data_IF_235563760880
#
_entry.id   IF_235563760880
#
_cell.length_a   1.000
_cell.length_b   1.000
_cell.length_c   1.000
_cell.angle_alpha   90.00
_cell.angle_beta   90.00
_cell.angle_gamma   90.00
#
_symmetry.space_group_name_H-M   'P 1'
#
loop_
_entity.id
_entity.type
_entity.pdbx_description
1 polymer ?
#
# COMPACT_ATOMS: atom_id res chain seq x y z
N UNK A 1 -17.35 -29.05 0.84
CA UNK A 1 -16.61 -28.69 -0.77
C UNK A 1 -16.68 -27.22 -0.60
N UNK A 2 -15.45 -26.45 -0.84
CA UNK A 2 -15.36 -25.12 0.22
C UNK A 2 -14.67 -24.11 -1.33
N UNK A 3 -15.90 -23.58 -1.83
CA UNK A 3 -15.20 -22.67 -3.34
C UNK A 3 -14.77 -21.91 -2.95
N UNK A 4 -13.60 -21.21 -3.34
CA UNK A 4 -12.80 -20.09 -3.01
C UNK A 4 -12.11 -19.25 -4.21
N UNK A 5 -12.63 -18.14 -4.25
CA UNK A 5 -12.23 -17.12 -5.38
C UNK A 5 -10.99 -16.70 -5.07
N UNK A 6 -9.09 -16.57 -5.70
CA UNK A 6 -8.93 -15.89 -5.82
C UNK A 6 -9.06 -14.44 -7.24
N UNK A 7 -8.83 -13.57 -6.77
CA UNK A 7 -8.64 -12.24 -7.87
C UNK A 7 -6.81 -11.97 -8.22
N UNK A 8 -6.55 -13.13 -9.50
CA UNK A 8 -5.24 -13.10 -9.56
C UNK A 8 -4.42 -11.72 -10.08
N UNK A 9 -3.96 -11.60 -10.48
CA UNK A 9 -3.30 -10.16 -11.08
C UNK A 9 -3.72 -9.98 -12.20
N UNK A 10 -3.74 -11.49 -13.06
CA UNK A 10 -3.87 -11.45 -14.77
C UNK A 10 -5.37 -11.80 -14.06
N UNK A 11 -6.48 -12.10 -13.56
CA UNK A 11 -7.77 -11.84 -13.49
C UNK A 11 -8.00 -10.20 -13.29
N UNK A 12 -7.43 -9.61 -13.21
CA UNK A 12 -7.36 -7.73 -12.73
C UNK A 12 -7.08 -7.22 -14.01
N UNK A 13 -7.04 -7.58 -15.00
CA UNK A 13 -6.30 -6.62 -16.19
C UNK A 13 -7.50 -5.81 -16.80
N UNK A 14 -7.23 -4.30 -16.85
CA UNK A 14 -7.24 -3.78 -18.20
C UNK A 14 -6.41 -3.05 -18.18
N UNK A 15 -4.88 -4.12 -17.98
CA UNK A 15 -3.77 -3.44 -18.36
C UNK A 15 -2.98 -2.56 -19.57
N UNK A 16 -4.03 -3.21 -20.77
CA UNK A 16 -3.55 -2.65 -22.15
C UNK A 16 -3.66 -1.49 -22.40
N UNK A 17 -4.99 -0.65 -21.72
CA UNK A 17 -5.33 0.71 -22.03
C UNK A 17 -4.55 1.69 -21.62
N UNK A 18 -4.48 1.55 -20.06
CA UNK A 18 -3.66 2.39 -19.11
C UNK A 18 -1.74 2.79 -20.30
N UNK A 19 -1.28 2.03 -20.66
CA UNK A 19 -0.05 1.70 -20.91
C UNK A 19 0.52 2.28 -21.88
N UNK A 20 -0.41 2.40 -23.02
CA UNK A 20 -0.26 3.64 -24.47
C UNK A 20 -0.81 4.82 -23.93
N UNK A 21 -1.42 5.30 -23.00
CA UNK A 21 -2.12 6.73 -22.70
C UNK A 21 -0.63 7.77 -21.92
N UNK A 22 0.33 6.80 -21.70
CA UNK A 22 1.55 7.47 -21.22
C UNK A 22 2.72 7.70 -21.89
N UNK A 23 2.57 6.85 -23.30
CA UNK A 23 3.84 7.02 -24.19
C UNK A 23 3.84 8.28 -25.49
N UNK A 24 2.92 8.37 -25.50
CA UNK A 24 2.14 9.70 -26.23
C UNK A 24 2.39 11.14 -25.93
N UNK A 25 2.77 11.52 -24.87
CA UNK A 25 2.97 12.24 -23.85
C UNK A 25 4.08 13.11 -23.81
N UNK A 26 5.41 12.05 -24.00
CA UNK A 26 6.48 12.48 -23.99
C UNK A 26 7.05 12.97 -24.93
N UNK A 27 7.22 13.30 -26.63
CA UNK A 27 7.90 13.50 -27.51
C UNK A 27 7.69 14.79 -28.30
N UNK A 28 8.03 16.13 -27.31
CA UNK A 28 8.68 16.99 -28.11
C UNK A 28 8.88 18.21 -27.29
N UNK A 29 9.82 18.26 -26.02
CA UNK A 29 10.50 19.80 -25.97
C UNK A 29 11.98 19.94 -26.22
N UNK A 30 12.91 19.96 -27.17
CA UNK A 30 14.15 20.07 -27.32
C UNK A 30 14.75 21.70 -27.05
N UNK A 31 15.04 21.58 -25.95
CA UNK A 31 15.85 22.59 -25.59
C UNK A 31 17.34 22.80 -24.90
N UNK A 32 18.14 22.50 -25.49
CA UNK A 32 19.68 22.37 -24.94
C UNK A 32 19.67 24.26 -24.88
N UNK A 33 20.44 24.80 -23.49
CA UNK A 33 21.27 25.57 -23.50
C UNK A 33 21.66 25.60 -22.13
N UNK A 34 23.23 25.65 -21.23
CA UNK A 34 23.11 27.08 -20.51
C UNK A 34 23.54 26.31 -19.01
N UNK A 35 24.26 24.79 -19.22
CA UNK A 35 25.10 24.91 -17.56
C UNK A 35 26.57 24.31 -17.61
N UNK A 36 27.30 25.39 -18.30
CA UNK A 36 28.57 25.80 -18.39
C UNK A 36 28.92 27.18 -18.10
N UNK A 37 28.77 27.72 -16.86
CA UNK A 37 29.78 29.31 -16.15
C UNK A 37 29.47 29.54 -15.06
N UNK A 38 29.86 28.73 -13.95
CA UNK A 38 29.40 28.68 -12.50
C UNK A 38 30.92 28.56 -11.66
N UNK A 39 31.67 29.55 -12.37
CA UNK A 39 32.95 29.22 -11.83
C UNK A 39 34.06 30.74 -11.40
N UNK A 40 33.45 31.36 -11.55
CA UNK A 40 34.16 32.68 -11.58
C UNK A 40 33.18 33.82 -10.97
N UNK A 41 33.27 34.55 -10.00
CA UNK A 41 33.39 35.79 -9.03
C UNK A 41 33.10 35.91 -7.72
N UNK A 42 33.70 36.99 -7.12
CA UNK A 42 34.32 36.71 -5.58
C UNK A 42 33.10 37.37 -4.33
N UNK A 43 33.33 37.08 -3.08
CA UNK A 43 32.83 37.43 -1.98
C UNK A 43 33.18 38.85 -1.43
N UNK A 44 32.16 39.63 -1.00
CA UNK A 44 32.50 40.96 -0.06
C UNK A 44 32.50 42.22 -0.78
N UNK A 45 30.66 42.40 -0.85
CA UNK A 45 30.50 44.06 -0.74
C UNK A 45 29.32 43.61 0.28
N UNK A 46 29.92 44.72 1.59
CA UNK A 46 28.89 44.71 2.77
C UNK A 46 29.37 46.26 3.87
N UNK A 47 28.11 46.67 4.03
CA UNK A 47 28.64 48.07 5.17
C UNK A 47 28.35 49.14 4.22
N UNK A 48 27.53 50.43 4.18
CA UNK A 48 26.78 51.05 5.40
C UNK A 48 25.76 51.74 5.02
N UNK A 49 24.96 51.86 6.12
CA UNK A 49 24.06 53.68 6.54
C UNK A 49 22.53 53.49 5.72
N UNK A 50 21.33 53.74 5.99
CA UNK A 50 20.86 54.47 7.86
C UNK A 50 19.51 54.76 7.48
N UNK A 51 18.60 54.92 8.39
CA UNK A 51 18.91 54.39 9.94
C UNK A 51 16.91 53.87 10.36
N UNK A 52 16.66 53.13 11.02
CA UNK A 52 15.53 53.65 12.91
C UNK A 52 14.39 54.24 12.09
N UNK A 53 12.98 53.37 12.46
CA UNK A 53 12.22 54.21 13.42
C UNK A 53 11.46 52.56 13.54
N UNK A 54 11.82 52.02 14.88
CA UNK A 54 10.39 51.37 15.63
C UNK A 54 9.33 51.68 15.77
N UNK A 55 8.06 51.56 15.68
CA UNK A 55 6.77 51.53 16.40
C UNK A 55 5.49 50.39 16.13
N UNK A 56 5.70 49.38 16.80
CA UNK A 56 4.43 48.54 16.41
C UNK A 56 3.22 49.36 16.36
N UNK A 57 2.38 48.26 15.23
CA UNK A 57 0.77 48.60 15.15
C UNK A 57 0.41 46.88 14.66
N UNK A 58 -0.64 46.50 15.39
CA UNK A 58 -0.95 44.92 15.29
C UNK A 58 -2.07 45.47 13.84
N UNK A 59 -1.44 44.26 12.99
CA UNK A 59 -2.68 43.42 12.09
C UNK A 59 -2.34 42.48 11.62
N UNK A 60 -2.66 41.37 12.38
CA UNK A 60 -2.77 40.47 12.16
C UNK A 60 -3.64 39.32 10.82
N UNK A 61 -3.45 39.30 9.28
CA UNK A 61 -4.26 39.24 8.37
C UNK A 61 -3.94 37.40 8.33
N UNK A 62 -4.63 37.46 9.55
CA UNK A 62 -4.76 35.30 10.02
C UNK A 62 -5.58 35.07 8.66
N UNK A 63 -4.70 34.30 7.55
CA UNK A 63 -5.23 33.94 6.56
C UNK A 63 -5.86 32.26 7.28
N UNK A 64 -7.09 32.22 7.47
CA UNK A 64 -7.27 30.97 7.83
C UNK A 64 -7.56 30.34 6.44
N UNK A 65 -6.59 29.54 6.34
CA UNK A 65 -6.94 28.47 5.24
C UNK A 65 -8.02 27.48 5.49
N UNK A 66 -8.90 27.21 5.30
CA UNK A 66 -9.98 26.01 6.18
C UNK A 66 -9.50 25.43 5.03
N UNK A 67 -8.43 24.50 5.53
CA UNK A 67 -8.44 23.26 5.13
C UNK A 67 -8.96 22.22 5.95
N UNK A 68 -9.55 21.89 5.26
CA UNK A 68 -10.31 20.25 5.46
C UNK A 68 -10.15 19.17 4.92
N UNK A 69 -8.98 18.94 5.73
CA UNK A 69 -8.10 17.77 5.98
C UNK A 69 -8.81 16.51 6.39
N UNK A 70 -10.08 16.06 5.89
CA UNK A 70 -10.32 14.65 5.71
C UNK A 70 -9.60 14.12 5.19
N UNK A 71 -8.34 13.62 5.59
CA UNK A 71 -8.14 12.43 5.49
C UNK A 71 -7.48 12.01 6.18
N UNK A 72 -7.09 10.32 6.41
CA UNK A 72 -6.91 9.76 7.71
C UNK A 72 -5.35 10.02 7.81
N UNK A 73 -4.90 10.41 8.82
CA UNK A 73 -3.44 11.08 9.32
C UNK A 73 -2.76 10.30 10.40
N UNK A 74 -4.18 9.49 10.75
CA UNK A 74 -2.97 8.03 11.47
C UNK A 74 -2.76 7.19 10.50
N UNK A 75 -1.76 6.43 11.42
CA UNK A 75 -1.22 5.20 10.69
C UNK A 75 -2.45 3.58 10.69
N UNK A 76 -2.64 2.94 9.77
CA UNK A 76 -3.14 1.64 9.64
C UNK A 76 -3.00 0.76 10.69
N UNK A 77 -4.48 0.55 11.58
CA UNK A 77 -4.08 -0.20 13.05
C UNK A 77 -2.94 -1.21 12.32
N UNK A 78 -2.92 -1.89 13.60
CA UNK A 78 -2.19 -3.30 13.39
C UNK A 78 -3.41 -4.29 13.84
N UNK A 79 -3.59 -5.96 13.27
CA UNK A 79 -4.35 -6.32 13.62
C UNK A 79 -4.87 -7.02 15.00
N UNK A 80 -4.57 -6.36 16.09
CA UNK A 80 -4.90 -6.73 17.57
C UNK A 80 -4.90 -4.89 18.17
N UNK A 81 -4.94 -3.66 17.78
CA UNK A 81 -5.55 -2.72 17.69
C UNK A 81 -6.69 -2.53 17.68
N UNK A 82 -7.79 -1.84 18.76
CA UNK A 82 -9.17 -1.84 18.82
C UNK A 82 -10.09 -1.37 17.43
N UNK A 83 -8.83 -0.32 16.90
CA UNK A 83 -9.59 0.27 15.14
C UNK A 83 -9.88 -0.98 14.25
N UNK A 84 -8.84 -2.15 14.31
CA UNK A 84 -9.08 -2.94 13.65
C UNK A 84 -9.83 -4.78 13.95
N UNK A 85 -9.87 -4.49 14.82
CA UNK A 85 -11.08 -5.15 15.62
C UNK A 85 -12.06 -4.98 15.24
N UNK A 86 -12.56 -3.84 15.94
CA UNK A 86 -13.99 -3.17 15.50
C UNK A 86 -14.52 -3.71 14.11
N UNK A 87 -13.54 -3.06 12.87
CA UNK A 87 -14.03 -3.23 11.77
C UNK A 87 -14.26 -4.63 11.37
N UNK A 88 -13.20 -5.52 12.27
CA UNK A 88 -13.12 -7.46 11.51
C UNK A 88 -14.66 -7.46 11.85
N UNK A 89 -14.80 -7.21 13.04
CA UNK A 89 -15.95 -7.27 14.17
C UNK A 89 -17.14 -6.81 13.13
N UNK A 90 -17.50 -5.89 12.80
CA UNK A 90 -18.63 -5.21 12.04
C UNK A 90 -18.68 -5.90 11.28
N UNK A 91 -17.81 -6.53 10.14
CA UNK A 91 -17.58 -7.18 8.90
C UNK A 91 -18.52 -8.22 9.20
N UNK A 92 -19.85 -9.07 8.39
CA UNK A 92 -20.86 -10.20 8.25
C UNK A 92 -19.77 -10.98 7.49
N UNK A 93 -19.46 -11.99 7.62
CA UNK A 93 -18.55 -13.11 7.28
C UNK A 93 -19.37 -14.80 6.57
N UNK A 94 -20.76 -13.98 7.23
CA UNK A 94 -21.93 -14.93 6.65
C UNK A 94 -21.58 -15.02 5.05
N UNK A 95 -22.32 -14.09 4.43
CA UNK A 95 -21.84 -13.65 2.81
C UNK A 95 -20.54 -13.59 2.57
N UNK A 96 -20.43 -14.62 1.69
CA UNK A 96 -18.93 -14.69 0.90
C UNK A 96 -19.38 -13.83 -0.67
N UNK A 97 -18.39 -13.13 -0.58
CA UNK A 97 -18.14 -11.78 -2.10
C UNK A 97 -17.88 -12.99 -3.25
N UNK A 98 -18.51 -13.07 -4.13
CA UNK A 98 -18.01 -13.37 -4.97
C UNK A 98 -16.87 -12.52 -6.31
N UNK A 99 -16.17 -12.95 -7.07
CA UNK A 99 -15.72 -12.67 -7.99
C UNK A 99 -16.70 -11.61 -8.95
N UNK A 100 -17.63 -12.00 -9.25
CA UNK A 100 -18.85 -11.00 -10.14
C UNK A 100 -19.46 -10.01 -9.03
N UNK A 101 -19.89 -10.61 -7.99
CA UNK A 101 -20.27 -9.22 -6.64
C UNK A 101 -19.40 -8.33 -6.94
N UNK A 102 -17.38 -8.27 -6.52
CA UNK A 102 -16.60 -7.22 -6.85
C UNK A 102 -16.40 -7.05 -8.11
N UNK A 103 -16.35 -7.42 -9.27
CA UNK A 103 -16.29 -6.71 -10.38
C UNK A 103 -17.05 -5.95 -10.34
N UNK A 104 -18.59 -6.51 -10.20
CA UNK A 104 -19.89 -5.30 -10.69
C UNK A 104 -20.03 -4.46 -9.32
N UNK A 105 -19.41 -4.75 -8.17
CA UNK A 105 -19.72 -3.39 -7.42
C UNK A 105 -21.06 -3.66 -6.82
N UNK A 106 -21.85 -5.04 -6.63
CA UNK A 106 -22.82 -5.03 -6.07
C UNK A 106 -22.64 -6.12 -4.86
N UNK A 107 -21.12 -6.40 -4.20
CA UNK A 107 -20.68 -6.71 -2.47
C UNK A 107 -21.40 -5.61 -1.71
N UNK A 108 -22.05 -6.47 -0.57
CA UNK A 108 -23.20 -5.76 0.48
C UNK A 108 -22.48 -4.55 1.20
N UNK A 109 -21.13 -5.58 1.20
CA UNK A 109 -19.91 -4.70 2.18
C UNK A 109 -18.90 -4.79 1.36
N UNK A 110 -17.44 -4.08 2.58
CA UNK A 110 -16.39 -3.63 2.07
C UNK A 110 -15.71 -5.24 1.61
N UNK A 111 -14.97 -5.46 0.83
CA UNK A 111 -14.14 -6.26 0.01
C UNK A 111 -12.64 -6.71 0.78
N UNK A 112 -12.68 -7.65 1.77
CA UNK A 112 -11.63 -7.49 2.79
C UNK A 112 -10.33 -8.67 1.41
N UNK A 113 -9.76 -7.83 1.62
CA UNK A 113 -8.24 -8.61 0.53
C UNK A 113 -7.01 -8.19 1.44
N UNK A 114 -6.15 -9.41 1.27
CA UNK A 114 -4.91 -10.04 2.20
C UNK A 114 -3.94 -9.48 0.70
N UNK A 115 -2.64 -8.66 1.40
CA UNK A 115 -2.03 -8.36 0.66
C UNK A 115 -0.70 -8.75 1.55
N UNK A 116 0.00 -10.57 1.20
CA UNK A 116 0.99 -11.08 2.33
C UNK A 116 2.16 -10.72 1.24
N UNK A 117 3.27 -10.25 2.53
CA UNK A 117 4.81 -10.21 1.99
C UNK A 117 5.53 -9.92 2.97
N UNK A 118 6.88 -9.69 2.95
CA UNK A 118 8.41 -9.78 3.51
C UNK A 118 8.07 -8.41 4.24
N UNK A 119 8.17 -7.16 2.83
CA UNK A 119 8.12 -5.88 3.02
C UNK A 119 9.75 -5.07 3.69
N UNK A 120 10.27 -6.04 3.83
CA UNK A 120 11.66 -5.63 3.98
C UNK A 120 12.23 -4.32 3.20
N UNK A 121 13.01 -3.42 3.69
CA UNK A 121 13.26 -2.52 3.02
C UNK A 121 12.37 -1.46 2.19
N UNK A 122 11.06 -1.10 3.11
CA UNK A 122 9.34 -1.31 2.08
C UNK A 122 9.94 0.08 1.00
N UNK A 123 9.72 -0.31 -0.68
CA UNK A 123 10.09 0.99 -1.43
C UNK A 123 8.92 0.74 -2.07
N UNK A 124 8.75 1.53 -3.06
CA UNK A 124 7.73 2.45 -4.07
C UNK A 124 7.12 0.87 -4.96
N UNK A 125 8.27 -0.23 -4.99
CA UNK A 125 7.35 -1.53 -5.37
C UNK A 125 6.78 -1.78 -4.72
N UNK A 126 6.77 -2.25 -3.32
CA UNK A 126 5.63 -2.64 -2.29
C UNK A 126 4.30 -1.92 -2.29
N UNK A 127 4.51 -0.50 -2.59
CA UNK A 127 3.77 0.74 -2.05
C UNK A 127 2.85 0.26 -3.65
N UNK A 128 3.15 -0.08 -4.65
CA UNK A 128 2.68 0.06 -5.89
C UNK A 128 2.01 -1.32 -6.29
N UNK A 129 2.25 -2.32 -5.69
CA UNK A 129 1.60 -4.07 -5.76
C UNK A 129 0.25 -2.92 -4.80
N UNK A 130 0.26 -2.79 -3.03
CA UNK A 130 -0.55 -2.51 -2.48
C UNK A 130 -1.70 -1.38 -3.03
N UNK A 131 -0.86 -0.77 -3.67
CA UNK A 131 -1.85 0.23 -4.77
C UNK A 131 -2.98 -0.23 -5.53
N UNK A 132 -2.12 -1.67 -6.69
CA UNK A 132 -2.98 -2.56 -7.19
C UNK A 132 -3.94 -3.10 -6.57
N UNK A 133 -3.71 -4.01 -5.59
CA UNK A 133 -4.47 -4.73 -4.28
C UNK A 133 -5.72 -3.47 -4.08
N UNK A 134 -5.25 -2.69 -3.66
CA UNK A 134 -6.44 -1.25 -3.18
C UNK A 134 -7.21 -1.16 -4.41
N UNK A 135 -7.21 -1.07 -5.58
CA UNK A 135 -7.87 -0.48 -6.75
C UNK A 135 -8.47 -2.35 -7.33
N UNK A 136 -8.35 -2.85 -7.28
CA UNK A 136 -8.83 -4.48 -7.78
C UNK A 136 -10.11 -4.23 -7.73
N UNK A 137 -10.64 -3.85 -6.75
CA UNK A 137 -12.38 -3.60 -6.66
C UNK A 137 -12.84 -2.40 -6.21
N UNK A 138 -14.22 -2.27 -6.16
CA UNK A 138 -14.78 -0.67 -5.49
C UNK A 138 -14.96 -1.62 -4.49
N UNK A 139 -14.88 0.00 -3.11
CA UNK A 139 -15.18 -0.68 -1.86
C UNK A 139 -14.14 -1.84 -1.36
N UNK A 140 -13.07 -1.86 -1.47
CA UNK A 140 -11.81 -2.68 -0.67
C UNK A 140 -11.04 -2.09 0.40
N UNK A 141 -11.01 -2.53 1.62
CA UNK A 141 -10.28 -2.82 2.46
C UNK A 141 -9.31 -4.05 2.57
N UNK A 142 -8.21 -2.75 2.74
CA UNK A 142 -6.48 -4.14 2.27
C UNK A 142 -5.89 -4.12 3.54
N UNK A 143 -6.14 -5.80 4.08
CA UNK A 143 -4.90 -5.55 4.78
C UNK A 143 -3.57 -6.40 4.42
N UNK A 144 -2.48 -5.39 4.92
CA UNK A 144 -1.26 -5.95 4.13
C UNK A 144 -0.84 -7.03 5.77
N UNK A 145 -0.50 -8.43 5.26
CA UNK A 145 -0.09 -9.41 5.79
C UNK A 145 1.96 -9.36 5.81
N UNK A 146 2.04 -9.34 7.26
CA UNK A 146 3.25 -9.12 7.18
C UNK A 146 3.96 -10.54 8.17
N UNK A 147 4.76 -11.46 7.69
CA UNK A 147 5.70 -12.29 8.05
C UNK A 147 6.54 -11.83 9.18
N UNK A 148 6.57 -12.63 10.03
CA UNK A 148 7.97 -12.52 10.78
C UNK A 148 8.93 -12.52 10.92
N UNK A 149 9.94 -12.54 11.35
CA UNK A 149 11.75 -12.43 11.10
C UNK A 149 12.01 -14.19 11.22
N UNK A 150 11.32 -14.84 12.53
CA UNK A 150 11.61 -16.12 12.42
C UNK A 150 11.39 -16.87 11.17
N UNK A 151 10.16 -16.87 10.86
CA UNK A 151 9.41 -17.57 9.75
C UNK A 151 10.36 -17.09 8.08
N UNK A 152 10.65 -15.88 8.06
CA UNK A 152 11.33 -15.25 6.75
C UNK A 152 12.72 -15.42 7.03
N UNK A 153 13.47 -15.74 8.04
CA UNK A 153 15.08 -15.87 8.25
C UNK A 153 15.58 -17.44 7.32
N UNK A 154 13.96 -18.28 8.09
CA UNK A 154 13.78 -20.09 7.82
C UNK A 154 13.49 -20.32 6.61
N UNK A 155 12.25 -19.39 5.60
CA UNK A 155 12.27 -19.96 4.61
C UNK A 155 12.54 -18.94 3.33
N UNK A 156 13.04 -17.65 3.68
CA UNK A 156 13.96 -16.84 2.59
C UNK A 156 15.20 -16.36 2.67
N UNK A 157 15.87 -16.18 4.25
CA UNK A 157 16.66 -15.35 4.26
C UNK A 157 16.63 -14.22 5.05
N UNK A 158 18.02 -13.51 5.56
CA UNK A 158 17.74 -12.42 6.32
C UNK A 158 17.28 -11.33 5.84
N UNK A 159 16.42 -10.81 6.46
CA UNK A 159 16.29 -9.43 6.40
C UNK A 159 17.48 -8.48 7.05
N UNK A 160 17.19 -7.34 6.33
CA UNK A 160 17.97 -6.09 7.23
C UNK A 160 16.90 -4.99 8.03
N UNK A 161 15.57 -4.99 7.87
CA UNK A 161 15.04 -4.70 8.96
C UNK A 161 13.96 -5.83 9.75
N UNK A 162 13.81 -5.78 11.18
CA UNK A 162 13.10 -6.29 11.99
C UNK A 162 11.58 -6.62 11.67
N UNK A 163 10.94 -7.55 12.11
CA UNK A 163 9.21 -7.46 12.27
C UNK A 163 8.66 -6.36 12.54
N UNK A 164 9.07 -5.49 13.84
CA UNK A 164 8.08 -3.99 14.18
C UNK A 164 8.62 -3.18 13.05
N UNK A 165 10.04 -3.03 12.60
CA UNK A 165 10.00 -1.69 11.42
C UNK A 165 9.50 -1.99 10.31
N UNK A 166 9.56 -3.40 10.21
CA UNK A 166 8.47 -3.88 8.62
C UNK A 166 7.11 -3.46 8.64
N UNK A 167 6.78 -3.89 9.97
CA UNK A 167 5.56 -3.23 10.09
C UNK A 167 4.96 -2.22 10.40
N UNK A 168 5.80 -0.99 10.82
CA UNK A 168 5.49 0.20 10.94
C UNK A 168 6.17 1.07 9.38
N UNK A 169 6.66 0.64 8.64
CA UNK A 169 6.97 0.64 7.28
C UNK A 169 6.00 0.81 6.54
N UNK A 170 5.23 -0.50 6.68
CA UNK A 170 3.87 -0.85 5.79
C UNK A 170 2.59 -0.17 6.74
N UNK A 171 2.90 0.25 8.06
CA UNK A 171 1.43 0.92 8.44
C UNK A 171 1.30 2.54 7.92
N UNK A 172 2.15 3.02 7.22
CA UNK A 172 2.29 4.53 6.96
C UNK A 172 2.13 4.28 5.70
N UNK A 173 1.76 3.24 4.84
CA UNK A 173 1.46 3.59 3.41
C UNK A 173 -0.19 3.33 3.29
N UNK A 174 -0.47 4.76 2.05
CA UNK A 174 -1.31 4.93 1.69
C UNK A 174 -2.53 4.52 1.86
N UNK A 175 -2.14 2.98 0.90
CA UNK A 175 -3.39 2.25 0.37
C UNK A 175 -3.31 1.15 1.27
N UNK A 176 -3.30 0.93 2.68
CA UNK A 176 -3.00 -0.16 3.73
C UNK A 176 -4.21 0.50 4.87
N UNK A 177 -5.25 0.24 5.07
CA UNK A 177 -6.01 -0.03 6.24
C UNK A 177 -6.26 -0.98 7.39
N UNK A 178 -5.48 -2.08 7.35
CA UNK A 178 -5.33 -3.05 8.17
C UNK A 178 -3.18 -3.67 8.42
N UNK A 179 -3.01 -3.82 9.19
CA UNK A 179 -1.75 -4.38 9.38
C UNK A 179 -1.96 -5.87 10.26
N UNK A 180 -1.52 -6.58 9.25
CA UNK A 180 -1.34 -8.15 10.24
C UNK A 180 -0.51 -8.97 10.13
N UNK A 181 0.07 -8.70 11.81
CA UNK A 181 1.11 -9.22 12.16
C UNK A 181 1.20 -10.73 12.04
N UNK A 182 2.09 -11.33 12.13
CA UNK A 182 2.87 -13.09 12.38
C UNK A 182 2.12 -13.56 11.33
N UNK A 183 1.72 -13.12 9.86
CA UNK A 183 0.85 -13.91 9.00
C UNK A 183 1.82 -14.85 8.84
N UNK A 184 1.38 -16.68 8.46
CA UNK A 184 1.91 -17.85 8.07
C UNK A 184 2.40 -17.78 6.95
N UNK A 185 3.37 -18.50 6.73
CA UNK A 185 4.05 -18.50 5.62
C UNK A 185 3.06 -19.50 4.06
N UNK A 186 2.26 -20.27 4.78
CA UNK A 186 1.30 -20.50 3.83
C UNK A 186 -0.11 -20.36 4.82
N UNK A 187 -0.93 -19.55 3.68
CA UNK A 187 -2.45 -19.10 4.05
C UNK A 187 -3.22 -20.77 4.84
N UNK A 188 -3.40 -20.75 5.45
CA UNK A 188 -4.53 -21.22 5.90
C UNK A 188 -6.48 -21.03 5.76
N UNK A 189 -6.95 -22.24 6.10
CA UNK A 189 -8.65 -21.93 5.82
C UNK A 189 -8.90 -20.68 7.29
N UNK A 190 -8.15 -21.28 8.29
CA UNK A 190 -8.59 -20.66 9.37
C UNK A 190 -8.13 -19.65 9.82
N UNK A 191 -6.88 -19.28 9.39
CA UNK A 191 -6.45 -17.85 9.11
C UNK A 191 -7.33 -16.99 8.49
N UNK A 192 -7.85 -17.20 6.89
CA UNK A 192 -8.71 -16.81 6.30
C UNK A 192 -9.73 -16.50 6.76
N UNK A 193 -10.28 -17.42 7.63
CA UNK A 193 -11.63 -17.40 8.42
C UNK A 193 -11.83 -16.59 9.49
N UNK A 194 -10.79 -16.55 10.39
CA UNK A 194 -10.61 -15.58 11.70
C UNK A 194 -10.43 -14.50 11.46
N UNK A 195 -9.58 -13.89 10.10
CA UNK A 195 -9.34 -12.32 9.71
C UNK A 195 -11.09 -11.93 8.39
N UNK A 196 -11.53 -13.00 8.22
CA UNK A 196 -12.15 -12.48 7.08
C UNK A 196 -11.76 -12.19 6.01
N UNK A 197 -11.26 -12.48 5.36
CA UNK A 197 -10.45 -12.35 4.16
C UNK A 197 -11.49 -13.33 2.83
N UNK A 198 -11.70 -11.61 2.04
CA UNK A 198 -12.58 -12.84 0.95
C UNK A 198 -11.51 -13.24 0.07
N UNK A 199 -10.43 -12.05 -0.63
CA UNK A 199 -9.92 -12.67 -1.80
C UNK A 199 -8.32 -12.05 -1.43
N UNK A 200 -6.98 -12.98 -1.72
CA UNK A 200 -5.47 -12.56 -1.57
C UNK A 200 -5.18 -12.08 -2.64
N UNK A 201 -4.46 -10.98 -2.83
CA UNK A 201 -3.39 -10.34 -3.50
C UNK A 201 -2.20 -10.74 -3.47
N UNK A 202 -1.53 -11.76 -4.75
CA UNK A 202 -0.04 -11.59 -4.69
C UNK A 202 0.31 -11.53 -6.22
N UNK A 203 1.39 -11.50 -6.63
CA UNK A 203 2.12 -11.71 -8.00
C UNK A 203 1.87 -12.79 -8.57
N UNK A 204 1.63 -13.11 -9.48
CA UNK A 204 0.90 -14.31 -10.51
C UNK A 204 2.38 -15.25 -10.68
N UNK A 205 3.67 -14.79 -10.15
CA UNK A 205 4.61 -16.16 -9.93
C UNK A 205 4.46 -17.08 -9.22
N UNK A 206 4.50 -18.45 -9.66
CA UNK A 206 4.51 -19.22 -8.44
C UNK A 206 5.77 -18.55 -7.70
N UNK A 207 5.41 -18.63 -5.88
CA UNK A 207 6.46 -18.74 -5.26
C UNK A 207 6.58 -19.71 -4.69
N UNK A 208 7.28 -20.49 -5.13
CA UNK A 208 8.39 -21.79 -4.68
C UNK A 208 9.06 -21.55 -3.21
N UNK A 209 8.64 -22.79 -2.40
CA UNK A 209 9.35 -23.16 -1.47
C UNK A 209 9.75 -24.43 -1.09
N UNK A 210 10.84 -24.79 -0.25
CA UNK A 210 11.37 -26.05 0.03
C UNK A 210 10.14 -27.19 -0.28
N UNK A 211 8.95 -26.82 0.23
CA UNK A 211 8.08 -27.84 1.04
C UNK A 211 7.11 -27.70 -0.52
N UNK A 212 6.63 -26.78 -0.88
CA UNK A 212 5.96 -26.37 -2.49
C UNK A 212 6.44 -25.57 -3.62
N UNK A 213 5.50 -26.25 -4.63
CA UNK A 213 6.58 -25.77 -6.23
C UNK A 213 5.17 -24.07 -6.04
N UNK A 214 4.06 -24.05 -5.27
CA UNK A 214 3.47 -22.77 -5.58
C UNK A 214 2.88 -22.43 -4.37
N UNK A 215 2.93 -21.94 -2.89
CA UNK A 215 2.57 -21.57 -1.89
C UNK A 215 0.72 -21.21 -2.19
N UNK A 216 0.77 -20.72 -3.00
CA UNK A 216 -0.63 -19.80 -3.27
C UNK A 216 -1.51 -21.49 -3.76
N UNK A 217 -1.21 -22.29 -4.36
CA UNK A 217 -1.69 -23.06 -5.43
C UNK A 217 -3.29 -23.82 -4.63
N UNK A 218 -3.07 -23.97 -3.61
CA UNK A 218 -4.73 -24.63 -2.99
C UNK A 218 -5.64 -23.33 -3.31
N UNK A 219 -4.96 -22.46 -3.12
CA UNK A 219 -6.19 -21.23 -3.39
C UNK A 219 -6.43 -20.82 -4.54
N UNK A 220 -5.63 -21.21 -5.44
CA UNK A 220 -5.77 -20.65 -7.49
C UNK A 220 -6.49 -21.66 -7.83
N UNK A 221 -6.73 -23.23 -7.23
CA UNK A 221 -7.27 -24.23 -7.61
C UNK A 221 -8.69 -24.37 -7.45
N UNK A 222 -9.21 -23.35 -6.51
CA UNK A 222 -10.39 -23.43 -6.04
C UNK A 222 -11.73 -22.98 -6.43
N UNK A 223 -11.10 -22.35 -7.63
CA UNK A 223 -12.14 -21.58 -8.63
C UNK A 223 -12.60 -22.63 -10.11
N UNK A 224 -12.15 -23.77 -9.97
CA UNK A 224 -13.07 -24.92 -10.50
C UNK A 224 -14.29 -25.91 -10.22
#
# INVERSE_FOLDING_TARGET
MVDRTIATTSDLTNVDEWYDASIEGFASVSDKNNCEQLSSLPRELKVKANNETDKKSSMQSSVKTNMNISQNIDPAPLCYEEKAIQEREKCDYSIRITLDMAKNGTAPRKIRILADGVYDLFHPGHARQLMQAKNAFKNVYLLAGICNDKITNSKRGQTVMDDTERYDGVRHCRYVDEVVTDTPWVLDDEFLTQNKIDFVAHDDIPYESEDSTDVYQHLKVSDK
#
